data_IF_594699121548
#
_entry.id   IF_594699121548
#
_cell.length_a   1.000
_cell.length_b   1.000
_cell.length_c   1.000
_cell.angle_alpha   90.00
_cell.angle_beta   90.00
_cell.angle_gamma   90.00
#
_symmetry.space_group_name_H-M   'P 1'
#
loop_
_entity.id
_entity.type
_entity.pdbx_description
1 polymer ?
#
# COMPACT_ATOMS: atom_id res chain seq x y z
N UNK A 1 -23.08 -43.76 91.34
CA UNK A 1 -23.23 -42.92 90.92
C UNK A 1 -22.89 -41.87 89.70
N UNK A 2 -23.07 -41.41 89.24
CA UNK A 2 -22.08 -40.50 87.88
C UNK A 2 -21.80 -39.54 87.77
N UNK A 3 -20.75 -39.33 87.50
CA UNK A 3 -19.74 -37.60 87.32
C UNK A 3 -20.88 -37.58 86.03
N UNK A 4 -20.62 -35.79 85.75
CA UNK A 4 -21.14 -34.92 84.63
C UNK A 4 -20.69 -33.53 84.74
N UNK A 5 -19.52 -33.19 84.73
CA UNK A 5 -19.16 -31.94 84.38
C UNK A 5 -19.00 -31.59 82.93
N UNK A 6 -19.64 -30.55 82.61
CA UNK A 6 -20.20 -30.06 81.50
C UNK A 6 -18.80 -29.19 80.70
N UNK A 7 -18.55 -29.60 79.35
CA UNK A 7 -17.54 -28.84 78.41
C UNK A 7 -18.10 -28.07 77.60
N UNK A 8 -17.93 -26.66 77.65
CA UNK A 8 -17.79 -25.74 76.74
C UNK A 8 -17.54 -26.00 75.68
N UNK A 9 -17.92 -25.99 74.48
CA UNK A 9 -17.12 -26.61 73.28
C UNK A 9 -17.01 -25.08 72.31
N UNK A 10 -15.68 -24.80 72.13
CA UNK A 10 -15.57 -23.44 71.54
C UNK A 10 -15.87 -23.59 69.86
N UNK A 11 -16.82 -23.54 69.17
CA UNK A 11 -17.08 -23.54 67.60
C UNK A 11 -15.88 -22.52 67.06
N UNK A 12 -14.60 -23.37 66.24
CA UNK A 12 -14.25 -22.11 65.36
C UNK A 12 -14.47 -22.37 64.12
N UNK A 13 -14.85 -20.89 63.89
CA UNK A 13 -15.15 -20.34 62.91
C UNK A 13 -14.31 -20.34 61.74
N UNK A 14 -13.85 -21.17 60.55
CA UNK A 14 -13.19 -21.47 59.45
C UNK A 14 -13.18 -19.89 58.57
N UNK A 15 -12.50 -19.01 58.46
CA UNK A 15 -12.27 -18.46 57.45
C UNK A 15 -11.79 -18.50 56.15
N UNK A 16 -12.78 -18.97 55.49
CA UNK A 16 -12.24 -19.21 53.90
C UNK A 16 -12.12 -18.03 53.66
N UNK A 17 -10.57 -17.93 53.31
CA UNK A 17 -10.12 -17.32 52.30
C UNK A 17 -10.54 -17.44 50.83
N UNK A 18 -11.08 -16.55 50.58
CA UNK A 18 -11.88 -15.87 48.86
C UNK A 18 -11.00 -15.65 48.61
N UNK A 19 -10.05 -16.57 47.68
CA UNK A 19 -8.75 -15.91 46.48
C UNK A 19 -9.77 -15.06 45.28
N UNK A 20 -9.92 -13.78 45.30
CA UNK A 20 -10.45 -12.78 44.34
C UNK A 20 -9.33 -13.63 43.14
N UNK A 21 -10.08 -13.72 42.42
CA UNK A 21 -9.45 -13.77 40.74
C UNK A 21 -8.35 -12.57 40.54
N UNK A 22 -7.04 -12.38 40.67
CA UNK A 22 -6.38 -11.04 40.66
C UNK A 22 -6.95 -10.41 39.62
N UNK A 23 -7.11 -9.12 39.49
CA UNK A 23 -7.50 -8.22 38.66
C UNK A 23 -6.16 -7.89 37.83
N UNK A 24 -5.82 -8.85 36.54
CA UNK A 24 -4.96 -8.59 35.74
C UNK A 24 -5.07 -7.33 34.48
N UNK A 25 -4.82 -6.23 35.45
CA UNK A 25 -4.59 -4.93 34.74
C UNK A 25 -3.82 -4.99 33.36
N UNK A 26 -4.81 -5.13 32.30
CA UNK A 26 -4.62 -5.09 30.54
C UNK A 26 -3.05 -4.42 30.25
N UNK A 27 -2.08 -4.94 29.90
CA UNK A 27 -1.15 -4.14 29.25
C UNK A 27 -1.54 -3.44 28.07
N UNK A 28 -1.47 -2.05 28.52
CA UNK A 28 -1.83 -1.52 26.73
C UNK A 28 -0.59 -1.80 25.51
N UNK A 29 -1.18 -1.31 24.23
CA UNK A 29 -0.06 -1.63 23.11
C UNK A 29 0.25 -0.17 22.90
N UNK A 30 0.92 -0.06 23.20
CA UNK A 30 2.22 1.25 22.43
C UNK A 30 2.60 0.82 20.70
N UNK A 31 2.14 1.39 19.91
CA UNK A 31 2.01 1.27 18.44
C UNK A 31 3.22 2.17 17.75
N UNK A 32 4.03 1.54 17.03
CA UNK A 32 4.91 2.87 16.84
C UNK A 32 4.38 3.36 15.15
N UNK A 33 4.52 4.48 14.99
CA UNK A 33 4.43 5.10 13.30
C UNK A 33 5.14 5.73 12.83
N UNK A 34 6.25 4.75 11.54
CA UNK A 34 7.00 6.19 11.28
C UNK A 34 6.43 6.50 9.53
N UNK A 35 6.89 7.38 9.57
CA UNK A 35 6.02 8.45 8.34
C UNK A 35 6.84 9.50 7.78
N UNK A 36 6.79 9.84 6.20
CA UNK A 36 7.59 10.84 5.70
C UNK A 36 6.86 12.09 6.35
N UNK A 37 6.56 12.57 7.41
CA UNK A 37 5.97 13.81 7.95
C UNK A 37 6.48 15.12 6.97
N UNK A 38 7.70 15.01 7.14
CA UNK A 38 8.09 16.40 6.41
C UNK A 38 9.03 15.93 5.13
N UNK A 39 9.71 16.74 4.35
CA UNK A 39 10.48 16.61 3.44
C UNK A 39 9.74 16.06 2.18
N UNK A 40 10.01 15.10 1.05
CA UNK A 40 9.28 14.58 0.02
C UNK A 40 7.95 13.99 -0.01
N UNK A 41 8.00 12.99 1.43
CA UNK A 41 6.66 12.24 2.05
C UNK A 41 5.52 12.68 2.51
N UNK A 42 5.65 14.12 2.59
CA UNK A 42 4.61 14.90 3.18
C UNK A 42 3.26 15.23 2.87
N UNK A 43 3.06 14.90 1.50
CA UNK A 43 2.18 15.03 0.92
C UNK A 43 1.30 13.73 0.83
N UNK A 44 1.98 12.57 0.70
CA UNK A 44 1.53 11.53 0.74
C UNK A 44 1.32 10.77 1.64
N UNK A 45 2.13 11.32 3.19
CA UNK A 45 1.85 10.74 4.49
C UNK A 45 0.85 11.64 5.29
N UNK A 46 0.19 12.25 5.20
CA UNK A 46 -0.54 13.14 6.29
C UNK A 46 -2.12 11.62 5.64
N UNK A 47 -2.80 12.05 4.42
CA UNK A 47 -4.06 10.75 4.78
C UNK A 47 -4.16 9.73 5.27
N UNK A 48 -2.54 8.69 5.04
CA UNK A 48 -1.84 7.74 5.84
C UNK A 48 -1.98 7.81 7.26
N UNK A 49 -1.27 8.68 7.92
CA UNK A 49 -1.79 8.94 9.20
C UNK A 49 -2.82 9.37 9.90
N UNK A 50 -3.61 10.17 9.22
CA UNK A 50 -5.14 10.47 9.22
C UNK A 50 -5.74 8.65 9.13
N UNK A 51 -6.00 8.25 8.70
CA UNK A 51 -6.42 6.35 8.67
C UNK A 51 -5.87 5.73 9.32
N UNK A 52 -4.25 5.94 9.77
CA UNK A 52 -4.19 4.90 11.39
C UNK A 52 -4.79 5.64 12.39
N UNK A 53 -4.85 6.81 12.74
CA UNK A 53 -5.33 7.76 13.54
C UNK A 53 -6.89 6.92 13.90
N UNK A 54 -7.67 7.36 12.46
CA UNK A 54 -8.80 6.74 12.66
C UNK A 54 -8.90 5.18 13.16
N UNK A 55 -8.83 4.33 12.73
CA UNK A 55 -8.56 3.04 12.81
C UNK A 55 -8.41 2.79 14.39
N UNK A 56 -6.89 3.29 14.46
CA UNK A 56 -6.41 3.03 16.42
C UNK A 56 -7.89 3.63 17.62
N UNK A 57 -8.48 4.53 16.54
CA UNK A 57 -9.87 4.95 17.70
C UNK A 57 -11.20 4.20 17.46
N UNK A 58 -11.27 3.71 16.22
CA UNK A 58 -12.20 2.90 16.25
C UNK A 58 -11.58 1.12 16.71
N UNK A 59 -11.06 1.09 17.12
CA UNK A 59 -10.66 -0.49 17.55
C UNK A 59 -10.56 -0.30 18.78
N UNK A 60 -9.90 1.41 19.68
CA UNK A 60 -10.39 1.36 20.70
C UNK A 60 -11.87 1.81 21.53
N UNK A 61 -12.46 2.39 20.42
CA UNK A 61 -13.91 2.55 20.99
C UNK A 61 -14.46 1.03 21.33
N UNK A 62 -13.90 0.29 20.60
CA UNK A 62 -14.58 -1.55 20.32
C UNK A 62 -13.72 -2.44 21.69
N UNK A 63 -13.11 -1.13 22.90
CA UNK A 63 -12.36 -1.69 24.04
C UNK A 63 -10.46 -2.48 23.50
N UNK A 64 -10.19 -1.67 22.47
CA UNK A 64 -8.52 -1.93 22.27
C UNK A 64 -8.14 -3.30 21.45
N UNK A 65 -7.03 -3.84 21.84
CA UNK A 65 -7.24 -5.27 20.97
C UNK A 65 -7.44 -6.28 22.09
N UNK A 66 -8.35 -7.43 21.78
CA UNK A 66 -8.44 -8.36 22.25
C UNK A 66 -9.64 -7.93 23.29
N UNK A 67 -10.12 -6.59 23.41
CA UNK A 67 -11.49 -6.01 24.30
C UNK A 67 -11.12 -5.38 25.02
N UNK A 68 -9.33 -5.61 25.72
CA UNK A 68 -8.48 -5.37 26.90
C UNK A 68 -7.07 -4.31 26.52
N UNK A 69 -6.95 -4.40 25.62
CA UNK A 69 -5.20 -3.80 25.35
C UNK A 69 -5.92 -2.59 24.73
N UNK A 70 -5.79 -1.52 25.09
CA UNK A 70 -5.65 -0.18 24.34
C UNK A 70 -4.71 0.46 23.57
N UNK A 71 -4.71 0.82 22.49
CA UNK A 71 -3.05 1.01 21.38
C UNK A 71 -3.09 2.53 21.60
N UNK A 72 -2.19 2.83 22.38
CA UNK A 72 -1.39 3.95 22.57
C UNK A 72 -0.76 4.56 20.89
N UNK A 73 -0.65 5.31 20.09
CA UNK A 73 -0.10 5.62 19.21
C UNK A 73 1.31 6.48 19.38
N UNK A 74 2.42 6.00 18.99
CA UNK A 74 3.54 6.95 18.78
C UNK A 74 3.79 7.33 17.49
N UNK A 75 3.83 8.35 17.11
CA UNK A 75 4.42 8.91 15.94
C UNK A 75 5.77 9.25 15.87
N UNK A 76 6.47 8.94 14.65
CA UNK A 76 7.61 9.67 14.56
C UNK A 76 7.49 10.12 12.82
N UNK A 77 8.81 11.01 12.63
CA UNK A 77 8.79 11.54 11.62
C UNK A 77 10.48 11.27 10.94
N UNK A 78 10.27 10.37 9.78
CA UNK A 78 11.61 10.13 9.29
C UNK A 78 12.08 10.98 8.49
N UNK A 79 11.55 12.33 7.86
CA UNK A 79 12.24 13.32 7.39
C UNK A 79 12.47 12.87 6.04
N UNK A 80 11.52 11.55 5.74
CA UNK A 80 12.01 10.97 4.01
C UNK A 80 13.01 10.00 4.35
N UNK A 81 13.93 10.20 4.99
CA UNK A 81 15.45 9.57 5.11
C UNK A 81 15.95 8.63 6.11
N UNK A 82 16.31 7.61 5.35
CA UNK A 82 17.03 6.05 6.24
C UNK A 82 17.60 6.09 7.67
N UNK A 83 18.59 6.92 7.81
CA UNK A 83 19.09 7.51 8.97
C UNK A 83 18.28 7.59 10.04
N UNK A 84 17.49 8.45 9.81
CA UNK A 84 16.38 8.99 10.60
C UNK A 84 15.61 8.14 10.71
N UNK A 85 15.00 7.46 9.97
CA UNK A 85 13.88 6.36 9.94
C UNK A 85 14.38 5.61 11.05
N UNK A 86 15.59 4.81 10.64
CA UNK A 86 16.73 4.15 11.46
C UNK A 86 16.48 4.67 13.20
N UNK A 87 16.94 5.74 13.18
CA UNK A 87 17.05 6.41 14.62
C UNK A 87 15.54 5.75 15.47
N UNK A 88 14.52 6.98 14.43
CA UNK A 88 13.39 6.63 15.40
C UNK A 88 12.89 5.74 15.60
N UNK A 89 13.02 4.68 14.40
CA UNK A 89 12.29 3.06 14.84
C UNK A 89 13.08 3.08 16.15
N UNK A 90 14.84 2.95 16.50
CA UNK A 90 15.40 2.52 17.32
C UNK A 90 14.55 3.22 18.76
N UNK A 91 14.12 4.58 19.05
CA UNK A 91 13.31 5.30 19.78
C UNK A 91 12.19 4.21 19.93
N UNK A 92 11.39 4.50 19.20
CA UNK A 92 10.53 3.73 19.89
C UNK A 92 10.48 2.41 20.29
N UNK A 93 11.49 1.59 19.83
CA UNK A 93 11.57 0.48 20.45
C UNK A 93 12.14 0.20 22.01
N UNK A 94 13.11 0.95 21.96
CA UNK A 94 13.66 1.31 23.37
C UNK A 94 12.92 2.37 24.15
N UNK A 95 12.50 3.00 24.07
CA UNK A 95 11.90 3.90 25.01
C UNK A 95 10.32 3.58 25.17
N UNK A 96 10.11 4.06 23.85
CA UNK A 96 8.42 3.78 24.34
C UNK A 96 8.03 2.53 23.94
N UNK A 97 8.96 1.57 23.75
CA UNK A 97 8.40 0.15 23.80
C UNK A 97 7.86 -0.88 23.17
N UNK A 98 7.32 -0.31 21.80
CA UNK A 98 6.61 -0.08 20.84
C UNK A 98 6.94 -2.27 20.25
N UNK A 99 5.71 -2.56 19.98
CA UNK A 99 5.49 -4.45 19.43
C UNK A 99 5.21 -4.64 18.08
N UNK A 100 4.28 -3.34 17.25
CA UNK A 100 4.41 -2.92 16.17
C UNK A 100 5.01 -1.98 15.75
N UNK A 101 5.75 -1.49 14.48
CA UNK A 101 5.73 -0.19 13.44
C UNK A 101 5.11 -0.39 12.19
N UNK A 102 4.13 0.61 12.37
CA UNK A 102 3.59 1.29 10.82
C UNK A 102 4.42 1.97 10.04
N UNK A 103 4.38 1.67 8.81
CA UNK A 103 5.35 2.38 7.82
C UNK A 103 6.29 1.57 7.07
N UNK A 104 7.12 2.52 6.29
CA UNK A 104 6.92 4.26 5.72
C UNK A 104 6.58 4.04 4.47
N UNK A 105 6.71 5.66 4.03
CA UNK A 105 6.36 6.13 2.63
C UNK A 105 7.66 5.78 1.83
N UNK A 106 8.92 5.96 1.78
CA UNK A 106 10.43 6.05 1.86
C UNK A 106 10.85 4.28 1.36
N UNK A 107 10.56 3.58 0.61
CA UNK A 107 11.22 2.41 0.60
C UNK A 107 12.61 2.34 0.80
N UNK A 108 13.68 3.23 0.36
CA UNK A 108 14.75 3.29 1.46
C UNK A 108 14.83 3.72 3.11
N UNK A 109 13.52 4.13 3.77
CA UNK A 109 13.21 3.94 5.02
C UNK A 109 12.77 2.37 5.83
N UNK A 110 11.62 1.92 4.58
CA UNK A 110 11.37 0.66 4.97
C UNK A 110 12.78 -0.49 5.41
N UNK A 111 13.52 -0.26 4.43
CA UNK A 111 14.25 -1.47 4.06
C UNK A 111 15.73 -0.66 5.54
N UNK A 112 15.69 -0.28 5.70
CA UNK A 112 16.53 0.79 6.95
C UNK A 112 16.31 0.18 7.70
N UNK A 113 14.63 0.21 7.85
CA UNK A 113 13.84 -0.34 9.16
C UNK A 113 14.03 -1.45 9.71
N UNK A 114 14.13 -2.37 8.20
CA UNK A 114 13.61 -4.15 8.86
C UNK A 114 14.67 -4.56 9.07
N UNK A 115 16.03 -4.26 9.57
CA UNK A 115 17.12 -4.48 10.19
C UNK A 115 16.87 -4.47 11.37
N UNK A 116 16.55 -3.08 11.91
CA UNK A 116 16.14 -2.71 13.61
C UNK A 116 14.81 -3.90 14.03
N UNK A 117 13.93 -3.51 13.60
CA UNK A 117 13.05 -4.59 13.74
C UNK A 117 12.85 -5.90 13.85
N UNK A 118 13.56 -6.57 12.98
CA UNK A 118 14.23 -7.78 12.85
C UNK A 118 15.11 -8.05 13.80
N UNK A 119 16.27 -7.29 14.46
CA UNK A 119 16.97 -7.63 15.63
C UNK A 119 16.07 -7.70 16.81
N UNK A 120 15.05 -6.72 16.73
CA UNK A 120 14.04 -6.14 18.44
C UNK A 120 12.97 -7.30 18.33
N UNK A 121 13.02 -8.19 17.37
CA UNK A 121 11.47 -8.74 17.54
C UNK A 121 10.24 -7.73 17.40
N UNK A 122 10.36 -7.01 16.95
CA UNK A 122 9.09 -6.29 16.52
C UNK A 122 8.71 -6.56 15.31
N UNK A 123 7.35 -6.17 15.26
CA UNK A 123 6.77 -6.59 13.86
C UNK A 123 6.97 -4.82 12.68
N UNK A 124 7.79 -5.20 11.91
CA UNK A 124 7.16 -3.95 10.61
C UNK A 124 6.15 -4.10 9.62
N UNK A 125 5.30 -3.86 9.45
CA UNK A 125 4.52 -3.60 8.46
C UNK A 125 4.09 -1.96 7.57
N UNK A 126 4.69 -2.45 6.63
CA UNK A 126 4.95 -1.65 5.58
C UNK A 126 3.26 -1.37 4.60
N UNK A 127 3.15 -0.16 4.69
CA UNK A 127 1.95 0.21 3.63
C UNK A 127 1.94 0.88 1.89
N UNK A 128 2.87 1.70 2.18
CA UNK A 128 3.01 2.61 1.23
C UNK A 128 4.08 2.77 0.08
N UNK A 129 5.41 2.18 1.46
CA UNK A 129 6.53 2.02 0.61
C UNK A 129 6.77 0.55 -0.13
N UNK A 130 7.24 0.68 -1.33
CA UNK A 130 7.03 -0.06 -2.74
C UNK A 130 7.76 -0.84 -2.98
N UNK A 131 9.21 -0.60 -2.92
CA UNK A 131 10.34 -1.34 -3.32
C UNK A 131 10.27 -2.97 -2.93
N UNK A 132 10.18 -3.45 -3.88
CA UNK A 132 10.11 -5.29 -3.87
C UNK A 132 11.42 -5.78 -2.89
N UNK A 133 12.60 -4.93 -2.76
CA UNK A 133 13.54 -5.63 -1.82
C UNK A 133 12.97 -5.21 -0.47
N UNK A 134 12.07 -5.22 -0.07
CA UNK A 134 11.56 -4.69 1.29
C UNK A 134 11.10 -6.18 1.77
N UNK A 135 10.74 -7.14 0.70
CA UNK A 135 10.26 -8.38 1.26
C UNK A 135 10.89 -9.70 0.29
N UNK A 136 11.96 -9.17 -0.69
CA UNK A 136 12.04 -10.02 -1.54
C UNK A 136 13.50 -10.31 -1.09
N UNK A 137 14.71 -9.37 -1.05
CA UNK A 137 16.09 -9.67 -1.02
C UNK A 137 16.31 -9.07 0.88
N UNK A 138 17.06 -10.19 1.48
CA UNK A 138 17.25 -10.10 3.33
C UNK A 138 15.85 -10.45 3.43
N UNK A 139 14.91 -11.20 3.80
CA UNK A 139 14.01 -10.97 4.16
C UNK A 139 13.97 -11.72 5.64
N UNK A 140 12.88 -10.62 6.34
CA UNK A 140 12.71 -10.78 7.31
C UNK A 140 11.17 -10.84 8.15
N UNK A 141 11.32 -12.41 8.94
CA UNK A 141 9.88 -12.69 9.50
C UNK A 141 9.05 -12.07 10.11
N UNK A 142 9.60 -10.86 10.58
CA UNK A 142 8.76 -9.58 11.13
C UNK A 142 8.70 -8.12 10.09
N UNK A 143 8.57 -8.53 8.84
CA UNK A 143 8.16 -7.58 8.23
C UNK A 143 7.40 -8.44 7.22
N UNK A 144 5.99 -7.46 6.62
CA UNK A 144 5.25 -7.44 6.04
C UNK A 144 4.66 -6.34 5.51
N UNK A 145 4.31 -6.37 4.12
CA UNK A 145 3.78 -5.39 3.38
C UNK A 145 2.39 -5.51 2.78
N UNK A 146 1.56 -4.50 2.88
CA UNK A 146 0.15 -4.96 2.40
C UNK A 146 0.08 -4.17 1.05
N UNK A 147 1.06 -3.32 0.55
CA UNK A 147 0.80 -1.97 -0.63
C UNK A 147 1.39 -3.12 -1.84
N UNK A 148 1.10 -3.07 -2.75
CA UNK A 148 1.38 -3.44 -4.09
C UNK A 148 2.61 -3.20 -4.24
N UNK A 149 4.26 -4.22 -3.99
CA UNK A 149 6.04 -3.70 -4.21
C UNK A 149 5.90 -3.25 -5.99
N UNK A 150 7.36 -2.83 -6.41
CA UNK A 150 7.13 -2.06 -7.22
C UNK A 150 7.50 -3.18 -9.46
N UNK A 151 7.96 -4.33 -8.35
CA UNK A 151 7.84 -5.32 -9.91
C UNK A 151 6.39 -5.95 -10.05
N UNK A 152 5.07 -6.18 -8.85
CA UNK A 152 3.66 -5.91 -8.88
C UNK A 152 2.96 -4.96 -10.04
N UNK A 153 3.74 -3.45 -9.69
CA UNK A 153 3.39 -2.45 -10.68
C UNK A 153 3.87 -2.20 -11.76
N UNK A 154 4.78 -2.43 -12.33
CA UNK A 154 4.95 -2.53 -13.59
C UNK A 154 4.53 -3.72 -14.63
N UNK A 155 4.41 -5.05 -13.44
CA UNK A 155 3.44 -6.16 -14.52
C UNK A 155 2.17 -5.77 -14.59
N UNK A 156 1.54 -5.21 -13.11
CA UNK A 156 -0.07 -4.97 -13.37
C UNK A 156 -0.04 -3.81 -14.90
N UNK A 157 1.05 -2.38 -15.13
CA UNK A 157 0.97 -1.96 -15.95
C UNK A 157 0.37 -2.94 -17.52
N UNK A 158 1.38 -3.63 -17.64
CA UNK A 158 1.08 -4.75 -18.46
C UNK A 158 -0.01 -5.91 -18.76
N UNK A 159 0.09 -6.40 -17.91
CA UNK A 159 -1.29 -7.16 -17.89
C UNK A 159 -2.34 -6.30 -17.98
N UNK A 160 -2.80 -5.16 -17.56
CA UNK A 160 -3.68 -4.56 -17.24
C UNK A 160 -3.96 -3.70 -18.71
N UNK A 161 -2.94 -2.97 -19.14
CA UNK A 161 -3.01 -2.73 -20.78
C UNK A 161 -3.18 -3.60 -21.79
N UNK A 162 -2.95 -5.30 -21.46
CA UNK A 162 -3.12 -6.27 -22.38
C UNK A 162 -4.64 -6.75 -22.28
N UNK A 163 -5.39 -6.29 -21.15
CA UNK A 163 -6.98 -6.54 -20.78
C UNK A 163 -7.53 -5.65 -21.18
N UNK A 164 -6.82 -4.38 -21.11
CA UNK A 164 -7.59 -3.31 -21.76
C UNK A 164 -7.60 -2.73 -23.25
N UNK A 165 -6.71 -3.84 -23.91
CA UNK A 165 -6.43 -3.89 -25.61
C UNK A 165 -7.46 -4.73 -25.87
N UNK A 166 -7.25 -6.19 -24.79
CA UNK A 166 -8.47 -7.15 -25.71
C UNK A 166 -9.68 -6.63 -25.42
N UNK A 167 -10.45 -5.66 -23.97
CA UNK A 167 -11.84 -5.51 -23.94
C UNK A 167 -12.24 -4.45 -24.97
N UNK A 168 -11.88 -3.82 -25.39
CA UNK A 168 -11.41 -2.44 -26.48
C UNK A 168 -11.32 -2.94 -28.09
N UNK A 169 -10.76 -3.69 -28.13
CA UNK A 169 -10.37 -3.93 -29.38
C UNK A 169 -9.29 -4.08 -30.20
N UNK A 170 -8.14 -3.35 -29.22
CA UNK A 170 -7.22 -2.69 -29.13
C UNK A 170 -5.99 -3.79 -30.08
N UNK A 171 -5.44 -3.62 -31.30
CA UNK A 171 -4.23 -4.18 -32.07
C UNK A 171 -3.02 -3.83 -32.92
N UNK A 172 -2.85 -2.30 -32.08
CA UNK A 172 -1.81 -1.46 -32.45
C UNK A 172 -1.24 -0.77 -31.41
N UNK A 173 0.07 -0.69 -31.25
CA UNK A 173 0.26 0.32 -30.01
C UNK A 173 1.58 1.04 -30.51
N UNK A 174 1.76 2.51 -30.01
CA UNK A 174 3.53 2.73 -30.43
C UNK A 174 3.92 3.26 -28.75
N UNK A 175 5.27 3.52 -28.63
CA UNK A 175 5.97 4.03 -28.16
C UNK A 175 6.70 5.26 -27.66
N UNK A 176 6.75 6.28 -26.67
CA UNK A 176 7.65 7.08 -26.73
C UNK A 176 8.10 7.00 -25.46
N UNK A 177 9.79 7.13 -25.34
CA UNK A 177 11.04 7.12 -24.43
C UNK A 177 12.09 8.12 -24.74
N UNK A 178 12.57 8.29 -23.72
CA UNK A 178 14.00 9.04 -23.61
C UNK A 178 15.12 8.36 -24.60
N UNK A 179 15.67 8.82 -24.81
CA UNK A 179 16.73 8.14 -25.97
C UNK A 179 18.24 8.46 -25.07
N UNK A 180 18.35 7.47 -24.35
CA UNK A 180 19.15 7.13 -22.99
C UNK A 180 18.88 5.93 -22.50
N UNK A 181 20.07 5.48 -21.63
CA UNK A 181 19.79 4.24 -21.16
C UNK A 181 18.39 3.31 -20.53
N UNK A 182 18.30 4.93 -19.44
CA UNK A 182 16.89 4.72 -18.61
C UNK A 182 15.44 4.63 -19.82
N UNK A 183 15.77 5.02 -20.38
CA UNK A 183 14.38 5.13 -21.51
C UNK A 183 14.23 3.50 -22.62
N UNK A 184 15.37 3.56 -23.10
CA UNK A 184 15.88 2.67 -23.42
C UNK A 184 14.98 1.02 -22.56
N UNK A 185 15.70 1.37 -21.94
CA UNK A 185 16.10 -0.19 -20.81
C UNK A 185 14.01 -0.53 -20.33
N UNK A 186 13.48 0.81 -19.67
CA UNK A 186 12.46 1.20 -19.59
C UNK A 186 11.31 0.55 -20.22
N UNK A 187 11.66 1.01 -22.00
CA UNK A 187 10.57 0.62 -23.30
C UNK A 187 10.79 -0.86 -23.24
N UNK A 188 11.81 -1.55 -23.46
CA UNK A 188 12.53 -2.43 -23.90
C UNK A 188 11.68 -3.65 -22.80
N UNK A 189 11.74 -3.56 -21.59
CA UNK A 189 11.53 -3.90 -20.51
C UNK A 189 9.80 -4.09 -20.60
N UNK A 190 8.93 -3.07 -20.83
CA UNK A 190 7.70 -2.93 -20.93
C UNK A 190 6.95 -3.44 -22.30
N UNK A 191 7.87 -3.93 -23.41
CA UNK A 191 7.22 -4.23 -24.46
C UNK A 191 7.89 -5.81 -24.31
N UNK A 192 8.78 -6.10 -23.41
CA UNK A 192 9.28 -8.04 -23.40
C UNK A 192 8.09 -8.62 -22.95
N UNK A 193 7.65 -7.24 -21.65
CA UNK A 193 6.44 -8.05 -20.85
C UNK A 193 5.22 -7.84 -21.29
N UNK A 194 4.64 -6.91 -21.73
CA UNK A 194 3.76 -6.60 -22.79
C UNK A 194 3.36 -7.80 -24.13
N UNK A 195 4.37 -7.64 -24.70
CA UNK A 195 4.17 -8.92 -25.88
C UNK A 195 4.24 -10.02 -25.21
N UNK A 196 4.32 -10.73 -23.89
CA UNK A 196 4.23 -12.31 -23.08
C UNK A 196 2.12 -12.15 -22.99
N UNK A 197 1.93 -10.99 -22.35
CA UNK A 197 0.67 -11.29 -22.11
C UNK A 197 -0.55 -10.74 -23.73
N UNK A 198 -0.42 -9.92 -24.46
CA UNK A 198 -0.50 -9.53 -25.25
C UNK A 198 0.57 -9.28 -27.16
N UNK A 199 0.86 -11.22 -26.90
CA UNK A 199 1.49 -11.70 -28.35
C UNK A 199 0.96 -11.14 -29.87
N UNK A 200 -0.40 -10.56 -29.75
CA UNK A 200 -1.08 -9.97 -31.12
C UNK A 200 -0.86 -8.70 -31.68
N UNK A 201 -0.70 -8.09 -29.87
CA UNK A 201 -0.64 -6.31 -30.36
C UNK A 201 0.38 -6.09 -31.36
N UNK A 202 0.59 -5.32 -32.46
CA UNK A 202 1.80 -4.57 -33.28
C UNK A 202 1.94 -3.45 -32.01
N UNK A 203 3.73 -3.56 -31.97
CA UNK A 203 4.61 -1.84 -32.21
C UNK A 203 4.36 -1.55 -33.69
N UNK A 204 3.68 -0.94 -33.56
CA UNK A 204 3.64 0.25 -35.12
C UNK A 204 4.61 1.71 -35.05
N UNK A 205 4.97 2.18 -33.91
CA UNK A 205 6.39 3.16 -34.01
C UNK A 205 6.39 3.17 -32.77
N UNK A 206 8.01 3.41 -32.51
CA UNK A 206 8.87 3.87 -31.37
C UNK A 206 9.21 4.97 -31.55
N UNK A 207 9.28 6.07 -30.84
CA UNK A 207 9.72 7.83 -30.67
C UNK A 207 11.03 7.97 -29.34
N UNK A 208 11.94 8.14 -30.37
CA UNK A 208 12.84 8.59 -29.21
C UNK A 208 13.45 9.72 -29.30
N UNK A 209 12.34 10.99 -28.24
CA UNK A 209 13.21 12.32 -27.92
C UNK A 209 14.02 11.98 -27.51
N UNK A 210 14.95 13.09 -27.76
CA UNK A 210 16.49 13.13 -27.37
C UNK A 210 16.29 13.64 -25.50
N UNK A 211 17.35 13.20 -24.83
CA UNK A 211 17.21 13.67 -23.42
C UNK A 211 17.69 15.66 -23.24
N UNK A 212 16.54 16.16 -22.65
CA UNK A 212 16.60 17.45 -22.46
C UNK A 212 15.42 17.86 -24.00
N UNK A 213 14.83 17.18 -24.86
CA UNK A 213 13.75 17.95 -25.42
C UNK A 213 12.82 18.36 -25.01
N UNK A 214 12.43 19.47 -26.07
CA UNK A 214 11.51 20.55 -25.70
C UNK A 214 10.33 20.75 -26.88
N UNK A 215 10.68 20.27 -27.90
CA UNK A 215 9.96 20.65 -28.99
C UNK A 215 9.24 18.85 -29.36
N UNK A 216 8.37 18.83 -28.98
CA UNK A 216 7.32 17.50 -28.70
C UNK A 216 6.06 17.64 -29.92
N UNK A 217 6.17 18.35 -31.06
CA UNK A 217 5.20 18.59 -32.07
C UNK A 217 5.22 17.35 -32.97
N UNK A 218 6.73 16.93 -33.30
CA UNK A 218 7.11 16.07 -34.23
C UNK A 218 6.89 14.91 -33.63
N UNK A 219 7.46 14.59 -32.70
CA UNK A 219 7.32 13.17 -32.06
C UNK A 219 5.49 12.99 -31.60
N UNK A 220 4.66 13.86 -31.84
CA UNK A 220 3.30 13.58 -31.56
C UNK A 220 2.85 13.21 -32.95
N UNK A 221 3.17 14.16 -33.81
CA UNK A 221 2.81 13.54 -35.31
C UNK A 221 3.05 12.79 -36.41
N UNK A 222 4.25 12.07 -35.89
CA UNK A 222 4.81 10.95 -35.95
C UNK A 222 3.83 9.68 -34.89
N UNK A 223 3.43 9.91 -34.09
CA UNK A 223 2.81 8.92 -33.45
C UNK A 223 1.18 8.92 -34.43
N UNK A 224 0.61 10.11 -33.72
CA UNK A 224 -0.99 9.83 -34.75
C UNK A 224 -0.97 9.17 -36.65
N UNK A 225 0.54 9.36 -36.79
CA UNK A 225 0.77 8.78 -38.04
C UNK A 225 0.70 7.54 -38.49
N UNK A 226 1.28 7.15 -37.32
CA UNK A 226 1.02 5.47 -37.30
C UNK A 226 -0.16 4.75 -36.93
N UNK A 227 -0.98 6.09 -36.72
CA UNK A 227 -2.43 4.86 -35.89
C UNK A 227 -2.07 4.22 -35.22
N UNK A 228 -1.55 3.75 -33.56
CA UNK A 228 -2.03 3.14 -32.83
C UNK A 228 -3.00 3.90 -32.32
N UNK A 229 -3.97 2.02 -31.06
CA UNK A 229 -4.90 2.03 -30.48
C UNK A 229 -4.75 2.82 -28.92
N UNK A 230 -3.01 3.21 -28.56
CA UNK A 230 -2.83 3.12 -27.58
C UNK A 230 -0.79 4.02 -27.27
N UNK A 231 -0.54 4.36 -26.37
CA UNK A 231 0.59 5.03 -26.19
C UNK A 231 1.46 4.98 -25.25
N UNK A 232 2.18 3.68 -25.12
CA UNK A 232 3.14 3.80 -23.78
C UNK A 232 4.17 4.72 -24.03
N UNK A 233 4.46 5.35 -22.35
CA UNK A 233 5.51 6.30 -22.33
C UNK A 233 6.75 6.18 -21.48
N UNK A 234 7.89 6.14 -21.87
CA UNK A 234 8.84 6.19 -20.88
C UNK A 234 9.99 7.33 -20.58
N UNK A 235 9.08 8.61 -20.35
CA UNK A 235 9.91 9.72 -20.26
C UNK A 235 9.65 10.22 -18.84
N UNK A 236 10.49 11.13 -18.58
CA UNK A 236 10.62 11.50 -16.78
C UNK A 236 11.21 13.09 -17.17
N UNK A 237 11.13 13.77 -15.85
CA UNK A 237 11.48 14.80 -15.50
C UNK A 237 11.20 15.95 -16.49
N UNK A 238 11.73 17.34 -16.62
CA UNK A 238 11.37 18.27 -17.45
C UNK A 238 11.07 18.03 -18.15
N UNK A 239 11.16 17.03 -19.44
CA UNK A 239 10.94 16.35 -20.90
C UNK A 239 9.55 15.61 -20.44
N UNK A 240 9.01 15.03 -19.67
CA UNK A 240 7.81 14.54 -19.25
C UNK A 240 7.31 15.44 -18.97
N UNK A 241 7.28 16.98 -18.34
CA UNK A 241 6.67 18.28 -18.21
C UNK A 241 5.73 18.22 -19.84
N UNK A 242 7.35 19.07 -20.70
CA UNK A 242 6.70 19.56 -21.68
C UNK A 242 5.92 18.76 -22.61
N UNK A 243 6.28 17.27 -22.77
CA UNK A 243 5.81 16.26 -23.07
C UNK A 243 4.07 16.10 -23.02
N UNK A 244 3.64 15.90 -22.08
CA UNK A 244 2.43 16.27 -21.27
C UNK A 244 1.93 17.54 -21.62
N UNK A 245 2.07 18.65 -21.68
CA UNK A 245 2.05 19.81 -21.77
C UNK A 245 1.74 20.15 -23.35
N UNK A 246 2.56 19.64 -24.13
CA UNK A 246 2.29 19.69 -25.45
C UNK A 246 1.41 18.52 -25.89
N UNK A 247 1.52 17.78 -25.94
CA UNK A 247 0.06 16.42 -25.83
C UNK A 247 -0.76 16.90 -25.22
N UNK A 248 -1.14 17.48 -24.45
CA UNK A 248 -2.59 18.39 -23.69
C UNK A 248 -3.16 19.09 -24.68
N UNK A 249 -2.17 20.05 -25.04
CA UNK A 249 -2.43 21.38 -26.17
C UNK A 249 -2.91 20.38 -27.21
N UNK A 250 -2.26 19.83 -28.28
CA UNK A 250 -2.96 19.17 -28.96
C UNK A 250 -3.93 18.10 -28.89
N UNK A 251 -4.73 17.91 -27.90
CA UNK A 251 -5.55 17.25 -27.90
C UNK A 251 -5.04 15.69 -27.86
N UNK A 252 -4.22 14.78 -27.56
CA UNK A 252 -3.16 13.92 -28.30
C UNK A 252 -3.91 12.72 -27.18
N UNK A 253 -4.45 13.06 -25.73
CA UNK A 253 -4.89 12.06 -24.76
C UNK A 253 -5.61 12.03 -24.57
N UNK A 254 -6.71 12.70 -25.41
CA UNK A 254 -8.40 12.51 -26.24
C UNK A 254 -9.01 11.06 -26.84
N UNK A 255 -7.72 11.17 -28.14
CA UNK A 255 -7.54 10.02 -28.73
C UNK A 255 -6.48 8.56 -29.00
N UNK A 256 -5.62 8.88 -28.01
CA UNK A 256 -4.70 8.45 -27.80
C UNK A 256 -4.33 8.07 -25.94
N UNK A 257 -4.85 6.83 -25.75
CA UNK A 257 -4.67 6.35 -24.24
C UNK A 257 -3.39 6.08 -24.17
N UNK A 258 -2.86 6.72 -22.69
CA UNK A 258 -1.74 7.03 -22.26
C UNK A 258 -1.36 6.24 -21.06
N UNK A 259 -0.95 4.57 -21.29
CA UNK A 259 -0.58 4.13 -19.90
C UNK A 259 0.61 4.50 -19.53
N UNK A 260 0.54 4.07 -18.55
CA UNK A 260 2.36 3.97 -17.51
C UNK A 260 2.29 5.25 -16.77
N UNK A 261 1.52 6.05 -15.87
CA UNK A 261 1.84 6.93 -14.90
C UNK A 261 1.36 6.51 -13.58
N UNK A 262 1.74 6.26 -12.49
CA UNK A 262 1.10 6.36 -11.13
C UNK A 262 0.12 7.65 -11.05
N UNK A 263 -1.12 7.81 -10.87
CA UNK A 263 -1.77 8.49 -10.85
C UNK A 263 -2.49 8.65 -9.68
N UNK A 264 -1.99 8.54 -8.24
CA UNK A 264 -2.90 8.22 -7.27
C UNK A 264 -4.15 9.09 -6.90
N UNK A 265 -4.85 8.93 -6.03
CA UNK A 265 -6.61 9.51 -5.56
C UNK A 265 -5.84 11.07 -5.43
N UNK A 266 -4.78 11.13 -4.76
CA UNK A 266 -3.96 12.09 -4.23
C UNK A 266 -3.78 13.09 -5.71
N UNK A 267 -2.82 12.77 -6.85
CA UNK A 267 -3.37 13.69 -7.89
C UNK A 267 -4.66 13.96 -8.79
N UNK A 268 -5.70 12.84 -8.31
CA UNK A 268 -6.72 13.40 -9.18
C UNK A 268 -7.55 14.46 -7.91
N UNK A 269 -7.27 14.26 -6.67
CA UNK A 269 -7.60 15.58 -5.76
C UNK A 269 -7.30 16.22 -5.71
N UNK A 270 -5.96 16.62 -6.15
CA UNK A 270 -5.39 18.21 -6.35
C UNK A 270 -5.48 18.39 -7.59
N UNK A 271 -5.06 17.99 -8.36
CA UNK A 271 -4.67 18.39 -9.67
C UNK A 271 -6.27 19.08 -10.13
N UNK A 272 -7.22 17.92 -10.06
CA UNK A 272 -8.82 18.23 -10.47
C UNK A 272 -8.61 18.82 -11.82
N UNK A 273 -9.25 19.86 -12.64
CA UNK A 273 -8.88 20.19 -13.98
C UNK A 273 -7.60 20.17 -14.78
N UNK A 274 -6.99 20.21 -13.82
CA UNK A 274 -5.29 20.27 -14.64
C UNK A 274 -4.57 18.88 -14.45
N UNK A 275 -5.10 17.77 -14.63
CA UNK A 275 -4.85 16.58 -14.99
C UNK A 275 -5.62 15.84 -16.47
N UNK A 276 -4.69 15.85 -17.58
CA UNK A 276 -5.42 15.79 -18.55
C UNK A 276 -6.45 14.16 -18.64
N UNK A 277 -7.30 14.34 -19.22
CA UNK A 277 -8.43 13.33 -19.75
C UNK A 277 -7.71 12.43 -20.17
N UNK A 278 -8.26 11.38 -20.42
CA UNK A 278 -8.21 10.02 -21.72
C UNK A 278 -6.58 9.30 -21.34
N UNK A 279 -6.10 10.25 -20.61
CA UNK A 279 -4.85 9.46 -19.91
C UNK A 279 -5.23 7.95 -18.97
N UNK A 280 -4.65 6.74 -19.05
CA UNK A 280 -4.51 5.82 -18.49
C UNK A 280 -3.98 6.04 -17.00
N UNK A 281 -4.25 5.83 -16.13
CA UNK A 281 -3.64 6.06 -14.62
C UNK A 281 -3.52 4.72 -14.08
N UNK A 282 -2.48 4.09 -13.11
CA UNK A 282 -2.22 3.56 -12.49
C UNK A 282 -2.21 3.76 -11.43
N UNK A 283 -2.88 2.97 -10.10
CA UNK A 283 -3.17 3.46 -8.64
C UNK A 283 -3.40 2.12 -8.11
N UNK A 284 -3.17 2.04 -6.79
CA UNK A 284 -2.64 1.00 -6.07
C UNK A 284 -4.35 0.75 -4.89
N UNK A 285 -5.04 1.47 -4.37
CA UNK A 285 -5.54 1.28 -3.54
C UNK A 285 -6.59 2.34 -3.50
N UNK A 286 -7.42 2.72 -4.54
CA UNK A 286 -8.51 3.88 -5.20
C UNK A 286 -9.28 3.53 -4.09
N UNK A 287 -10.34 4.15 -3.57
CA UNK A 287 -11.41 4.25 -2.46
C UNK A 287 -12.67 3.54 -3.80
N UNK A 288 -12.83 4.26 -4.42
CA UNK A 288 -13.49 4.53 -5.85
C UNK A 288 -13.76 3.12 -6.43
N UNK A 289 -12.73 1.68 -6.15
CA UNK A 289 -12.60 0.60 -6.88
C UNK A 289 -13.54 -0.42 -5.92
N UNK A 290 -13.58 -0.38 -4.60
CA UNK A 290 -14.17 -0.95 -4.05
C UNK A 290 -15.54 -0.51 -2.81
N UNK A 291 -16.26 0.02 -3.36
CA UNK A 291 -17.48 0.82 -2.78
C UNK A 291 -18.35 -0.19 -1.95
N UNK A 292 -18.35 -1.39 -2.57
CA UNK A 292 -19.24 -2.49 -2.71
C UNK A 292 -18.95 -3.28 -1.15
N UNK A 293 -17.52 -3.25 -0.76
CA UNK A 293 -16.63 -4.19 0.58
C UNK A 293 -17.06 -2.74 1.13
N UNK A 294 -17.89 -3.60 2.56
CA UNK A 294 -18.24 -2.79 3.45
C UNK A 294 -17.28 -2.45 4.32
N UNK A 295 -16.07 -2.45 4.56
CA UNK A 295 -14.86 -2.52 5.27
C UNK A 295 -14.49 -0.96 4.27
N UNK A 296 -14.26 -1.12 3.08
CA UNK A 296 -13.99 0.56 2.11
C UNK A 296 -14.90 1.32 2.73
N UNK A 297 -16.56 1.23 2.40
CA UNK A 297 -17.48 1.89 2.44
C UNK A 297 -17.56 2.39 3.77
N UNK A 298 -17.38 2.19 5.15
CA UNK A 298 -17.49 1.94 6.15
C UNK A 298 -16.11 3.29 6.43
N UNK A 299 -14.97 2.74 5.44
CA UNK A 299 -14.04 3.77 6.26
C UNK A 299 -14.03 4.75 5.44
N UNK A 300 -14.27 5.15 4.24
CA UNK A 300 -14.53 5.89 3.48
C UNK A 300 -15.42 7.27 3.88
N UNK A 301 -16.59 6.65 4.90
CA UNK A 301 -17.50 7.14 5.41
C UNK A 301 -17.10 7.98 6.57
N UNK A 302 -16.70 7.50 7.28
CA UNK A 302 -15.77 7.82 8.80
C UNK A 302 -14.57 8.36 8.58
N UNK A 303 -13.94 8.34 7.67
CA UNK A 303 -12.83 9.39 6.91
C UNK A 303 -13.10 10.67 6.46
N UNK A 304 -14.26 10.41 5.59
CA UNK A 304 -14.60 11.46 4.96
C UNK A 304 -15.83 12.89 6.29
N UNK A 305 -16.44 11.77 7.24
CA UNK A 305 -16.94 12.49 8.32
C UNK A 305 -15.91 13.37 9.05
N UNK A 306 -14.91 12.60 9.59
CA UNK A 306 -13.65 13.36 10.23
C UNK A 306 -13.40 14.40 9.84
N UNK A 307 -12.48 13.98 8.73
CA UNK A 307 -12.01 14.85 7.98
C UNK A 307 -12.31 15.90 6.98
N UNK A 308 -13.14 16.25 6.93
CA UNK A 308 -13.83 16.59 5.45
C UNK A 308 -13.46 16.09 4.17
N UNK A 309 -12.84 15.22 3.86
CA UNK A 309 -12.48 14.82 2.67
C UNK A 309 -12.53 13.38 2.23
N UNK A 310 -12.58 13.26 0.78
CA UNK A 310 -12.15 11.52 0.89
C UNK A 310 -11.00 11.26 0.89
N UNK A 311 -10.72 9.48 1.33
CA UNK A 311 -9.17 9.48 1.50
C UNK A 311 -8.47 9.22 0.36
N UNK A 312 -7.41 9.30 0.51
CA UNK A 312 -6.29 8.57 -0.81
C UNK A 312 -5.84 7.36 -0.94
N UNK A 313 -5.38 6.62 -1.69
CA UNK A 313 -4.75 5.18 -1.76
C UNK A 313 -3.85 4.95 -0.40
N UNK A 314 -3.31 6.16 -0.20
CA UNK A 314 -2.12 5.69 0.91
C UNK A 314 -2.95 5.96 2.08
N UNK A 315 -4.16 6.49 2.62
CA UNK A 315 -5.58 6.34 3.74
C UNK A 315 -5.19 5.02 3.52
N UNK A 316 -6.20 4.09 2.75
CA UNK A 316 -6.69 3.01 2.44
C UNK A 316 -5.80 2.13 2.59
N UNK A 317 -4.53 1.64 2.03
CA UNK A 317 -3.39 0.91 2.63
C UNK A 317 -3.08 0.95 4.01
N UNK A 318 -3.03 2.50 4.23
CA UNK A 318 -2.46 2.68 6.34
C UNK A 318 -3.63 1.82 6.97
N UNK A 319 -5.10 2.16 6.68
CA UNK A 319 -5.80 1.57 7.48
C UNK A 319 -6.25 -0.24 7.48
N UNK A 320 -5.97 -0.58 6.07
CA UNK A 320 -5.55 -1.59 5.92
C UNK A 320 -4.21 -2.05 6.78
N UNK A 321 -3.10 -1.92 6.88
CA UNK A 321 -2.00 -2.26 7.75
C UNK A 321 -2.64 -2.11 9.54
N UNK A 322 -3.18 -1.36 9.65
CA UNK A 322 -3.96 -1.22 11.50
C UNK A 322 -4.63 -2.79 11.33
N UNK A 323 -5.88 -2.99 10.11
CA UNK A 323 -6.25 -3.66 10.55
C UNK A 323 -6.17 -5.43 10.20
N UNK A 324 -4.39 -5.39 9.69
CA UNK A 324 -3.77 -6.34 9.52
C UNK A 324 -3.52 -6.91 10.98
N UNK A 325 -2.81 -5.79 11.27
CA UNK A 325 -2.45 -5.89 12.74
C UNK A 325 -3.06 -6.62 13.76
N UNK A 326 -4.37 -5.82 13.82
CA UNK A 326 -5.61 -5.79 15.04
C UNK A 326 -6.01 -7.72 14.04
N UNK A 327 -5.76 -8.56 13.07
CA UNK A 327 -6.69 -9.35 13.16
C UNK A 327 -5.35 -10.85 13.32
N UNK A 328 -3.70 -10.22 13.13
CA UNK A 328 -3.13 -10.62 13.43
C UNK A 328 -2.95 -11.18 14.57
N UNK A 329 -3.48 -10.55 15.59
CA UNK A 329 -3.07 -10.61 17.24
C UNK A 329 -4.18 -10.98 17.76
N UNK A 330 -5.58 -10.97 16.91
CA UNK A 330 -6.80 -11.76 17.11
C UNK A 330 -6.18 -13.59 17.06
N UNK A 331 -5.61 -13.39 15.50
CA UNK A 331 -5.87 -15.01 15.07
C UNK A 331 -4.54 -15.72 16.17
N UNK A 332 -3.62 -15.05 16.97
CA UNK A 332 -2.25 -15.07 17.50
C UNK A 332 -2.94 -15.22 19.18
N UNK A 333 -4.23 -14.72 19.70
CA UNK A 333 -4.77 -14.48 20.86
C UNK A 333 -3.66 -13.74 21.54
N UNK A 334 -2.59 -13.06 21.00
CA UNK A 334 -1.91 -12.54 21.80
C UNK A 334 -1.46 -11.35 21.10
N UNK A 335 -0.65 -10.09 22.13
CA UNK A 335 -0.05 -8.83 21.56
C UNK A 335 1.19 -9.02 21.24
N UNK A 336 1.79 -10.24 21.61
CA UNK A 336 3.37 -10.68 21.91
C UNK A 336 3.83 -10.72 19.92
N UNK A 337 4.57 -10.33 19.71
CA UNK A 337 5.24 -9.68 18.61
C UNK A 337 5.66 -11.36 17.63
N UNK A 338 6.25 -11.69 18.68
CA UNK A 338 6.68 -13.42 17.89
C UNK A 338 5.18 -13.94 17.79
N UNK A 339 3.87 -14.28 18.74
CA UNK A 339 2.94 -14.92 17.97
C UNK A 339 2.45 -14.42 17.12
N UNK A 340 2.41 -12.95 17.23
CA UNK A 340 1.43 -12.12 15.82
C UNK A 340 2.18 -12.77 14.42
N UNK A 341 3.53 -12.40 14.58
CA UNK A 341 4.36 -12.80 13.59
C UNK A 341 4.20 -14.41 12.60
N UNK A 342 4.33 -15.06 13.57
CA UNK A 342 3.65 -16.47 12.95
C UNK A 342 2.08 -16.13 12.47
N UNK A 343 1.35 -15.71 13.26
CA UNK A 343 0.30 -16.23 12.93
C UNK A 343 -0.70 -15.15 11.64
N UNK A 344 0.31 -14.20 11.36
CA UNK A 344 0.63 -13.51 9.84
C UNK A 344 0.99 -14.28 8.67
N UNK A 345 1.55 -15.07 9.29
CA UNK A 345 2.64 -16.05 8.03
C UNK A 345 1.62 -16.67 7.17
N UNK A 346 1.15 -16.19 6.00
CA UNK A 346 0.63 -17.09 5.16
C UNK A 346 -0.84 -16.92 5.17
N UNK A 347 -1.12 -15.88 6.31
CA UNK A 347 -2.44 -15.46 6.76
C UNK A 347 -3.29 -15.07 6.13
N UNK A 348 -4.55 -15.11 5.48
CA UNK A 348 -5.91 -14.16 4.51
C UNK A 348 -6.59 -13.18 5.90
N UNK A 349 -6.01 -12.19 5.41
CA UNK A 349 -6.53 -10.77 6.00
C UNK A 349 -7.81 -9.81 5.40
N UNK A 350 -8.97 -9.53 6.05
CA UNK A 350 -10.04 -8.96 5.60
C UNK A 350 -9.25 -7.22 4.90
N UNK A 351 -9.46 -7.16 3.88
CA UNK A 351 -8.68 -5.70 3.98
C UNK A 351 -10.00 -4.53 3.03
N UNK A 352 -9.84 -3.77 3.24
CA UNK A 352 -10.54 -2.73 2.30
C UNK A 352 -10.85 -2.96 1.06
N UNK A 353 -9.58 -3.86 0.58
CA UNK A 353 -9.94 -4.72 -0.85
C UNK A 353 -10.12 -6.18 -1.26
N UNK A 354 -10.76 -6.57 -0.07
CA UNK A 354 -11.22 -8.18 0.19
C UNK A 354 -10.31 -8.48 0.77
N UNK A 355 -10.80 -10.10 1.00
CA UNK A 355 -9.83 -10.82 1.50
C UNK A 355 -8.76 -11.26 0.72
N UNK A 356 -7.45 -11.23 1.92
CA UNK A 356 -6.41 -11.19 0.94
C UNK A 356 -4.97 -12.03 1.71
N UNK A 357 -4.79 -13.41 1.01
CA UNK A 357 -3.48 -13.94 1.92
C UNK A 357 -2.23 -12.92 1.47
N UNK A 358 -1.17 -12.84 2.70
CA UNK A 358 -0.35 -13.08 2.68
C UNK A 358 0.70 -14.27 1.56
N UNK A 359 1.54 -14.00 1.15
CA UNK A 359 2.62 -15.00 0.28
C UNK A 359 3.33 -14.92 1.53
N UNK A 360 3.77 -16.65 1.55
CA UNK A 360 4.86 -17.59 2.15
C UNK A 360 6.05 -17.35 2.35
N UNK A 361 6.32 -17.05 0.91
CA UNK A 361 7.86 -16.80 0.51
C UNK A 361 8.52 -15.39 1.12
N UNK A 362 7.59 -14.53 1.27
CA UNK A 362 8.26 -12.93 1.52
C UNK A 362 6.58 -12.04 1.64
N UNK A 363 5.69 -12.62 2.51
CA UNK A 363 5.04 -12.25 3.49
C UNK A 363 4.57 -10.44 2.59
N UNK A 364 4.84 -10.67 0.87
CA UNK A 364 4.17 -9.69 0.54
C UNK A 364 2.41 -10.25 0.85
N UNK A 365 1.58 -9.09 0.71
CA UNK A 365 0.24 -9.13 1.07
C UNK A 365 -0.36 -9.41 -0.88
N UNK A 366 -1.33 -10.67 -1.43
CA UNK A 366 -2.07 -10.47 -2.63
C UNK A 366 -2.89 -9.60 -3.07
N UNK A 367 -2.33 -7.78 -2.51
CA UNK A 367 -2.95 -6.98 -3.04
C UNK A 367 -2.83 -6.35 -4.54
N UNK A 368 -4.08 -6.42 -5.39
CA UNK A 368 -4.43 -5.79 -6.70
C UNK A 368 -3.76 -4.65 -6.49
N UNK A 369 -3.94 -4.28 -8.17
CA UNK A 369 -3.33 -2.79 -8.70
C UNK A 369 -4.35 -2.42 -9.40
N UNK A 370 -4.90 -1.48 -9.81
CA UNK A 370 -5.96 -0.93 -10.84
C UNK A 370 -5.53 0.13 -11.89
N UNK A 371 -5.93 0.12 -12.76
CA UNK A 371 -5.92 0.96 -14.23
C UNK A 371 -7.39 1.45 -14.60
N UNK A 372 -7.12 2.81 -14.85
CA UNK A 372 -8.25 3.04 -15.65
C UNK A 372 -8.13 4.57 -16.41
N UNK A 373 -9.31 4.99 -17.04
CA UNK A 373 -9.15 6.16 -18.10
C UNK A 373 -9.38 7.68 -17.23
N UNK A 374 -8.61 8.45 -16.70
CA UNK A 374 -8.70 9.66 -15.93
C UNK A 374 -9.94 10.21 -16.96
N UNK A 375 -11.34 10.38 -16.59
CA UNK A 375 -12.40 10.77 -16.64
C UNK A 375 -13.26 11.68 -15.50
N UNK A 376 -13.91 12.62 -15.74
CA UNK A 376 -15.14 13.07 -15.09
C UNK A 376 -15.91 12.31 -14.49
N UNK A 377 -16.14 12.87 -13.40
CA UNK A 377 -16.80 12.29 -12.42
C UNK A 377 -18.45 13.02 -11.70
N UNK A 378 -19.77 12.51 -11.91
CA UNK A 378 -20.63 13.07 -11.72
C UNK A 378 -20.88 12.99 -10.06
N UNK A 379 -20.25 12.27 -9.58
CA UNK A 379 -20.00 12.27 -8.10
C UNK A 379 -19.32 12.56 -7.21
N UNK A 380 -18.51 13.14 -7.68
CA UNK A 380 -16.52 13.57 -7.02
C UNK A 380 -16.43 15.34 -7.79
N UNK A 381 -16.01 16.15 -7.03
CA UNK A 381 -15.16 17.05 -7.79
C UNK A 381 -13.98 17.08 -8.29
N UNK A 382 -13.60 16.08 -8.25
CA UNK A 382 -12.40 15.47 -8.99
C UNK A 382 -12.53 14.57 -10.12
N UNK A 383 -11.96 14.15 -10.78
CA UNK A 383 -11.74 12.80 -11.93
C UNK A 383 -11.49 11.32 -11.07
N UNK A 384 -12.30 10.43 -11.60
CA UNK A 384 -11.96 9.52 -10.98
C UNK A 384 -11.36 8.58 -12.40
N UNK A 385 -10.68 7.02 -12.25
CA UNK A 385 -11.04 6.06 -13.16
C UNK A 385 -12.05 5.41 -13.59
N UNK A 386 -12.08 5.83 -15.29
CA UNK A 386 -13.28 5.06 -15.86
C UNK A 386 -13.12 3.77 -16.39
N UNK A 387 -13.46 3.05 -16.82
CA UNK A 387 -13.32 1.37 -17.33
C UNK A 387 -11.93 0.68 -16.76
N UNK A 388 -12.32 0.75 -15.80
CA UNK A 388 -11.19 0.63 -15.11
C UNK A 388 -10.69 -1.28 -14.76
N UNK A 389 -9.36 -1.87 -15.02
CA UNK A 389 -9.21 -2.80 -15.10
C UNK A 389 -8.42 -3.01 -13.81
N UNK A 390 -9.12 -4.52 -12.92
CA UNK A 390 -8.02 -5.04 -11.57
C UNK A 390 -7.39 -5.62 -12.15
N UNK A 391 -5.81 -5.39 -11.65
CA UNK A 391 -5.24 -6.83 -12.18
C UNK A 391 -4.88 -7.33 -10.34
N UNK A 392 -5.05 -8.46 -10.49
CA UNK A 392 -4.92 -9.43 -9.14
C UNK A 392 -3.44 -9.59 -8.62
N UNK A 393 -3.12 -9.77 -7.35
CA UNK A 393 -1.57 -10.28 -7.02
C UNK A 393 -1.06 -10.94 -7.59
N UNK A 394 -1.62 -12.60 -8.16
CA UNK A 394 -1.22 -13.20 -8.49
C UNK A 394 -0.82 -13.16 -10.18
N UNK A 395 -1.65 -12.34 -10.43
CA UNK A 395 -1.30 -11.96 -11.94
C UNK A 395 0.00 -10.86 -12.30
N UNK A 396 0.21 -10.31 -10.92
CA UNK A 396 1.07 -9.70 -11.43
C UNK A 396 2.62 -9.48 -10.44
N UNK A 397 2.30 -10.64 -9.13
CA UNK A 397 3.97 -11.52 -8.48
C UNK A 397 4.85 -11.87 -9.26
N UNK A 398 6.29 -11.37 -8.62
CA UNK A 398 7.22 -12.05 -9.25
C UNK A 398 7.07 -13.55 -8.59
N UNK A 399 7.78 -14.14 -9.97
CA UNK A 399 7.68 -15.76 -9.76
C UNK A 399 8.05 -16.30 -8.74
N UNK A 400 7.75 -17.17 -7.87
CA UNK A 400 8.99 -17.79 -6.57
C UNK A 400 10.59 -18.14 -6.91
N UNK A 401 10.47 -18.65 -8.38
CA UNK A 401 11.77 -18.93 -8.55
C UNK A 401 12.52 -17.85 -8.85
N UNK A 402 12.57 -16.33 -8.87
CA UNK A 402 13.11 -15.57 -9.05
C UNK A 402 13.31 -15.15 -7.94
N UNK A 403 12.75 -14.99 -6.70
CA UNK A 403 12.54 -14.78 -5.55
C UNK A 403 13.73 -15.78 -4.96
N UNK A 404 13.76 -16.97 -4.65
CA UNK A 404 14.86 -17.93 -4.79
C UNK A 404 16.20 -17.68 -5.31
N UNK A 405 15.81 -17.03 -6.48
CA UNK A 405 17.29 -17.13 -7.06
C UNK A 405 18.22 -15.15 -6.58
N UNK A 406 17.13 -14.58 -6.22
CA UNK A 406 17.34 -13.51 -5.31
C UNK A 406 18.08 -13.60 -4.22
N UNK A 407 17.92 -14.68 -3.47
CA UNK A 407 18.57 -14.71 -2.22
C UNK A 407 19.44 -15.31 -1.80
N UNK A 408 19.94 -16.56 -3.03
CA UNK A 408 21.18 -17.27 -3.07
C UNK A 408 22.47 -15.78 -3.51
#
# INVERSE_FOLDING_TARGET
>A
MNNSIKKIAVSALGVAAMTLPGITVAEDYNLGVVLGLTGAGATYSKDGLDAIKLAVEEINAQGGFLGKSKINLVVKDSKTTPDVAKKEATVLIKKDKVKAILGTYSSACSIALKPVARENKVLHIAAISNSENITKVDPSPYTFAVGPNSYMQAKAVAVGVAKMAKNKGWSKYATIASDYEWGKSTQANFVNLFQKEAPELKLVKEVWPKLGESKFTSHIAAIAKAKPDFVYGAIASADNVKWIQTATKAKFFDKFPYPGSLVSVTELQTKKKDIPRGMVGLARAPFFAHLDNKMMSGFVDAFKKKYGRYPSDWAVMEYDAVYALKQGIEKAGSIDSEKVKDALAGATIETTRGALPFRKIDNQLNCPSYLGVIADSDKYDFPIYKDMVTVSGEESWRPEEEIKAARK
#
